data_IF_553356787913
#
_entry.id   IF_553356787913
#
_cell.length_a   1.000
_cell.length_b   1.000
_cell.length_c   1.000
_cell.angle_alpha   90.00
_cell.angle_beta   90.00
_cell.angle_gamma   90.00
#
_symmetry.space_group_name_H-M   'P 1'
#
loop_
_entity.id
_entity.type
_entity.pdbx_description
1 polymer ?
#
# COMPACT_ATOMS: atom_id res chain seq x y z
N UNK A 1 9.21 -5.77 -9.48
CA UNK A 1 7.67 -5.75 -9.93
C UNK A 1 8.50 -4.58 -10.97
N UNK A 2 8.20 -5.18 -12.54
CA UNK A 2 8.16 -4.81 -13.45
C UNK A 2 7.84 -3.70 -13.74
N UNK A 3 8.33 -2.41 -14.11
CA UNK A 3 7.78 -1.13 -14.74
C UNK A 3 6.32 -0.99 -15.57
N UNK A 4 6.26 -2.20 -16.59
CA UNK A 4 5.29 -2.64 -17.21
C UNK A 4 3.94 -2.73 -16.85
N UNK A 5 3.95 -3.82 -15.20
CA UNK A 5 3.11 -4.38 -14.83
C UNK A 5 1.86 -3.02 -13.84
N UNK A 6 3.27 -2.21 -13.31
CA UNK A 6 2.12 -0.79 -13.12
C UNK A 6 1.80 -0.18 -13.97
N UNK A 7 2.48 0.43 -14.84
CA UNK A 7 1.82 0.65 -16.39
C UNK A 7 0.17 -0.09 -16.60
N UNK A 8 0.44 -1.07 -16.53
CA UNK A 8 -0.92 -2.26 -16.82
C UNK A 8 -1.95 -1.71 -16.00
N UNK A 9 -1.74 -2.04 -14.64
CA UNK A 9 -2.26 -1.70 -13.66
C UNK A 9 -2.99 -0.29 -13.64
N UNK A 10 -2.33 0.91 -13.63
CA UNK A 10 -2.62 1.93 -13.98
C UNK A 10 -3.78 2.21 -15.04
N UNK A 11 -3.67 1.67 -16.00
CA UNK A 11 -4.46 1.88 -17.45
C UNK A 11 -5.61 0.63 -17.31
N UNK A 12 -5.11 -0.04 -16.14
CA UNK A 12 -6.79 -1.02 -16.01
C UNK A 12 -7.58 0.27 -15.48
N UNK A 13 -7.28 0.57 -14.54
CA UNK A 13 -8.28 1.69 -13.63
C UNK A 13 -8.41 2.88 -13.92
N UNK A 14 -7.67 3.59 -15.21
CA UNK A 14 -8.43 4.40 -15.86
C UNK A 14 -9.16 3.96 -16.62
N UNK A 15 -9.33 2.96 -17.71
CA UNK A 15 -10.38 2.59 -18.36
C UNK A 15 -11.60 1.82 -17.50
N UNK A 16 -11.48 1.40 -16.85
CA UNK A 16 -12.61 1.44 -15.42
C UNK A 16 -13.49 3.26 -14.98
N UNK A 17 -11.91 3.94 -14.68
CA UNK A 17 -12.95 5.31 -14.37
C UNK A 17 -13.87 5.44 -15.83
N UNK A 18 -13.14 5.29 -17.08
CA UNK A 18 -14.21 5.41 -18.26
C UNK A 18 -15.44 5.32 -18.36
N UNK A 19 -15.07 4.16 -17.64
CA UNK A 19 -17.11 3.74 -18.15
C UNK A 19 -18.10 4.20 -17.61
N UNK A 20 -17.79 4.92 -15.76
CA UNK A 20 -18.61 6.11 -15.51
C UNK A 20 -18.67 7.20 -16.07
N UNK A 21 -18.33 7.38 -16.94
CA UNK A 21 -18.24 8.68 -17.45
C UNK A 21 -18.59 8.38 -19.11
N UNK A 22 -18.86 6.98 -19.48
CA UNK A 22 -19.09 6.89 -21.07
C UNK A 22 -21.01 6.50 -20.81
N UNK A 23 -21.89 7.12 -21.59
CA UNK A 23 -23.21 6.80 -22.26
C UNK A 23 -23.29 5.88 -22.89
N UNK A 24 -22.64 5.12 -23.52
CA UNK A 24 -22.53 4.25 -25.03
C UNK A 24 -22.00 2.55 -24.22
N UNK A 25 -23.54 1.95 -24.20
CA UNK A 25 -23.25 1.11 -23.50
C UNK A 25 -22.28 -0.15 -24.39
N UNK A 26 -22.46 -0.12 -25.89
CA UNK A 26 -21.73 -0.87 -26.72
C UNK A 26 -19.78 -0.66 -26.06
N UNK A 27 -19.58 0.61 -25.90
CA UNK A 27 -18.09 1.14 -26.10
C UNK A 27 -17.91 1.22 -24.35
N UNK A 28 -18.79 0.94 -23.22
CA UNK A 28 -18.66 0.64 -21.71
C UNK A 28 -18.00 -1.00 -22.02
N UNK A 29 -18.84 -1.82 -22.76
CA UNK A 29 -18.82 -3.40 -22.38
C UNK A 29 -17.39 -4.01 -23.33
N UNK A 30 -16.82 -2.65 -24.42
CA UNK A 30 -15.64 -2.78 -24.91
C UNK A 30 -14.40 -2.25 -24.09
N UNK A 31 -14.49 -1.61 -23.17
CA UNK A 31 -13.28 -1.13 -21.95
C UNK A 31 -13.25 -1.81 -20.85
N UNK A 32 -14.64 -2.46 -20.61
CA UNK A 32 -14.51 -3.07 -19.65
C UNK A 32 -14.17 -5.09 -19.85
N UNK A 33 -14.12 -5.26 -20.91
CA UNK A 33 -13.36 -6.19 -21.44
C UNK A 33 -11.91 -6.21 -21.67
N UNK A 34 -11.29 -5.02 -22.22
CA UNK A 34 -10.21 -4.60 -22.27
C UNK A 34 -9.29 -4.53 -20.85
N UNK A 35 -10.18 -3.65 -19.75
CA UNK A 35 -9.60 -3.82 -18.43
C UNK A 35 -9.41 -5.17 -17.94
N UNK A 36 -10.71 -5.93 -17.94
CA UNK A 36 -10.56 -7.19 -17.59
C UNK A 36 -9.12 -8.23 -18.51
N UNK A 37 -8.84 -7.87 -19.60
CA UNK A 37 -7.87 -8.89 -19.74
C UNK A 37 -6.27 -8.34 -19.37
N UNK A 38 -6.38 -7.08 -18.86
CA UNK A 38 -5.06 -6.61 -18.24
C UNK A 38 -4.77 -7.09 -16.72
N UNK A 39 -6.22 -7.11 -16.28
CA UNK A 39 -6.71 -7.27 -14.99
C UNK A 39 -6.42 -9.16 -14.39
N UNK A 40 -6.58 -9.92 -15.69
CA UNK A 40 -6.71 -10.94 -15.61
C UNK A 40 -4.99 -11.29 -15.30
N UNK A 41 -4.49 -10.99 -16.65
CA UNK A 41 -3.08 -11.22 -17.14
C UNK A 41 -2.09 -10.73 -15.12
N UNK A 42 -2.67 -9.77 -14.70
CA UNK A 42 -1.55 -9.19 -13.78
C UNK A 42 -2.13 -9.79 -12.74
N UNK A 43 -3.71 -10.47 -12.31
CA UNK A 43 -3.63 -11.35 -11.65
C UNK A 43 -3.01 -12.91 -11.33
N UNK A 44 -2.32 -13.00 -12.90
CA UNK A 44 -2.24 -14.58 -12.65
C UNK A 44 -0.37 -14.25 -12.81
N UNK A 45 -0.18 -13.19 -12.75
CA UNK A 45 1.06 -12.40 -12.08
C UNK A 45 0.93 -12.63 -10.17
N UNK A 46 -0.09 -12.73 -9.85
CA UNK A 46 -0.28 -12.57 -8.41
C UNK A 46 -0.38 -11.32 -7.98
N UNK A 47 -0.55 -10.67 -8.95
CA UNK A 47 -1.03 -9.14 -7.94
C UNK A 47 -2.54 -8.88 -7.93
N UNK A 48 -2.55 -8.54 -6.45
CA UNK A 48 -3.99 -8.90 -5.71
C UNK A 48 -4.88 -8.00 -5.83
N UNK A 49 -4.02 -6.83 -5.97
CA UNK A 49 -4.84 -5.67 -6.71
C UNK A 49 -5.90 -5.72 -8.06
N UNK A 50 -5.55 -6.24 -8.89
CA UNK A 50 -5.96 -6.63 -10.08
C UNK A 50 -7.00 -7.68 -9.90
N UNK A 51 -6.96 -8.94 -9.27
CA UNK A 51 -7.77 -9.86 -8.98
C UNK A 51 -8.84 -9.25 -8.74
N UNK A 52 -8.86 -8.28 -7.43
CA UNK A 52 -9.84 -7.30 -6.56
C UNK A 52 -10.50 -6.63 -7.66
N UNK A 53 -9.55 -5.76 -8.61
CA UNK A 53 -10.30 -5.23 -9.23
C UNK A 53 -11.41 -6.40 -10.65
N UNK A 54 -10.64 -7.13 -10.98
CA UNK A 54 -11.22 -8.36 -11.99
C UNK A 54 -12.69 -8.65 -11.40
N UNK A 55 -12.63 -8.82 -9.58
CA UNK A 55 -13.82 -9.73 -9.36
C UNK A 55 -14.77 -8.68 -8.78
N UNK A 56 -14.49 -7.18 -8.78
CA UNK A 56 -15.34 -6.11 -9.17
C UNK A 56 -16.07 -6.19 -10.07
N UNK A 57 -15.08 -6.04 -11.38
CA UNK A 57 -16.07 -6.00 -12.70
C UNK A 57 -17.07 -7.51 -12.96
N UNK A 58 -16.46 -8.71 -12.02
CA UNK A 58 -17.82 -10.19 -12.58
C UNK A 58 -18.96 -9.83 -11.48
N UNK A 59 -18.59 -9.20 -10.12
CA UNK A 59 -19.37 -9.08 -9.38
C UNK A 59 -20.68 -7.96 -10.19
N UNK A 60 -20.34 -6.72 -11.11
CA UNK A 60 -20.84 -6.06 -11.68
C UNK A 60 -22.10 -6.67 -12.52
N UNK A 61 -20.97 -7.86 -13.36
CA UNK A 61 -22.34 -8.08 -14.05
C UNK A 61 -22.89 -9.21 -13.63
N UNK A 62 -22.38 -9.75 -12.57
CA UNK A 62 -23.67 -10.94 -11.96
C UNK A 62 -24.86 -10.98 -11.39
N UNK A 63 -24.66 -9.75 -10.68
CA UNK A 63 -25.64 -9.61 -8.90
C UNK A 63 -26.24 -8.05 -9.19
N UNK A 64 -28.01 -8.38 -8.05
CA UNK A 64 -28.14 -6.78 -8.44
C UNK A 64 -27.77 -5.97 -6.92
N UNK A 65 -27.59 -4.71 -7.09
CA UNK A 65 -27.13 -3.63 -6.08
C UNK A 65 -26.86 -4.10 -4.97
N UNK A 66 -25.47 -4.46 -4.88
CA UNK A 66 -24.87 -4.97 -3.69
C UNK A 66 -24.46 -3.44 -3.23
N UNK A 67 -24.77 -3.17 -1.69
CA UNK A 67 -24.86 -1.84 -0.75
C UNK A 67 -23.12 -1.70 -0.51
N UNK A 68 -22.99 -0.50 -0.35
CA UNK A 68 -21.58 -0.11 0.11
C UNK A 68 -21.23 -1.02 0.90
N UNK A 69 -22.29 -0.85 2.51
CA UNK A 69 -21.62 -1.92 3.34
C UNK A 69 -21.35 -3.21 3.43
N UNK A 70 -22.41 -3.91 2.58
CA UNK A 70 -22.00 -5.36 2.27
C UNK A 70 -20.52 -5.64 1.53
N UNK A 71 -20.45 -4.52 0.59
CA UNK A 71 -19.14 -4.37 0.05
C UNK A 71 -17.83 -4.54 0.93
N UNK A 72 -18.08 -3.52 1.72
CA UNK A 72 -16.85 -3.16 2.88
C UNK A 72 -16.98 -4.90 3.71
N UNK A 73 -17.75 -4.95 4.02
CA UNK A 73 -18.04 -6.60 5.03
C UNK A 73 -16.82 -7.89 4.50
N UNK A 74 -17.35 -7.85 2.96
CA UNK A 74 -16.67 -9.02 1.90
C UNK A 74 -14.89 -8.56 2.03
N UNK A 75 -14.87 -6.90 1.73
CA UNK A 75 -13.28 -6.65 1.63
C UNK A 75 -12.81 -7.05 3.28
N UNK A 76 -13.27 -6.41 3.87
CA UNK A 76 -12.94 -7.06 5.67
C UNK A 76 -12.52 -8.58 5.73
N UNK A 77 -13.60 -9.49 4.91
CA UNK A 77 -13.69 -10.92 5.05
C UNK A 77 -12.38 -11.54 4.62
N UNK A 78 -12.34 -11.15 3.01
CA UNK A 78 -10.90 -11.08 2.41
C UNK A 78 -9.58 -10.12 3.09
N UNK A 79 -9.45 -9.83 3.26
CA UNK A 79 -8.24 -9.14 4.54
C UNK A 79 -8.08 -9.95 5.70
N UNK A 80 -8.93 -10.47 6.16
CA UNK A 80 -9.02 -11.37 7.40
C UNK A 80 -8.11 -12.29 6.62
N UNK A 81 -8.89 -13.21 5.65
CA UNK A 81 -8.14 -14.08 5.37
C UNK A 81 -7.03 -14.49 4.64
N UNK A 82 -6.84 -13.46 3.45
CA UNK A 82 -5.27 -13.19 3.25
C UNK A 82 -4.16 -12.78 4.80
N UNK A 83 -4.51 -12.36 5.52
CA UNK A 83 -3.74 -11.81 6.70
C UNK A 83 -3.34 -13.18 7.50
N UNK A 84 -4.25 -14.45 7.72
CA UNK A 84 -4.25 -15.67 8.08
C UNK A 84 -3.35 -16.44 7.13
N UNK A 85 -3.33 -16.32 6.06
CA UNK A 85 -2.24 -16.90 4.90
C UNK A 85 -1.32 -16.34 5.27
N UNK A 86 -0.72 -14.65 5.37
CA UNK A 86 0.34 -14.58 5.99
C UNK A 86 0.58 -13.39 4.85
N UNK A 87 -0.44 -13.07 4.29
CA UNK A 87 0.27 -12.07 2.98
C UNK A 87 0.64 -10.90 3.34
N UNK A 88 1.30 -10.30 3.01
CA UNK A 88 1.66 -9.13 3.58
C UNK A 88 1.10 -7.60 3.01
N UNK A 89 0.53 -7.75 2.27
CA UNK A 89 -0.27 -6.58 1.20
C UNK A 89 -1.75 -6.41 2.24
N UNK A 90 -2.09 -8.19 2.60
CA UNK A 90 -3.49 -8.06 2.87
C UNK A 90 -3.48 -7.75 4.94
N UNK A 91 -2.26 -8.49 5.15
CA UNK A 91 -1.83 -7.84 6.61
C UNK A 91 -1.79 -6.47 7.05
N UNK A 92 -1.32 -5.23 5.76
CA UNK A 92 -1.13 -3.77 5.63
C UNK A 92 -2.44 -3.12 5.79
N UNK A 93 -2.92 -3.87 4.71
CA UNK A 93 -4.68 -3.32 4.36
C UNK A 93 -5.33 -3.42 5.78
N UNK A 94 -5.33 -4.45 6.34
CA UNK A 94 -6.08 -5.18 7.82
C UNK A 94 -5.67 -4.48 8.85
N UNK A 95 -4.14 -3.65 8.73
CA UNK A 95 -3.44 -3.05 10.04
C UNK A 95 -4.31 -2.01 9.58
N UNK A 96 -3.88 -1.12 8.60
CA UNK A 96 -4.96 -0.15 8.49
C UNK A 96 -6.36 0.89 8.75
N UNK A 97 -7.16 -0.73 7.95
CA UNK A 97 -8.54 -0.86 8.79
C UNK A 97 -8.25 -0.35 10.10
N UNK A 98 -7.40 -1.53 10.83
CA UNK A 98 -7.73 -1.52 12.54
C UNK A 98 -7.06 -0.13 13.04
N UNK A 99 -6.09 0.68 12.18
CA UNK A 99 -6.05 2.11 12.81
C UNK A 99 -6.54 3.09 12.57
N UNK A 100 -7.33 3.46 11.48
CA UNK A 100 -8.71 3.99 11.26
C UNK A 100 -9.36 4.01 12.34
N UNK A 101 -9.66 2.81 12.57
CA UNK A 101 -10.86 2.52 13.93
C UNK A 101 -10.10 2.64 15.00
N UNK A 102 -8.79 3.12 15.28
CA UNK A 102 -7.79 3.18 16.72
C UNK A 102 -7.70 1.91 16.99
N UNK A 103 -8.39 0.89 16.42
CA UNK A 103 -7.69 -0.62 17.48
C UNK A 103 -5.80 -0.67 16.93
N UNK A 104 -5.51 0.11 18.10
CA UNK A 104 -3.99 0.75 17.27
C UNK A 104 -3.23 -0.91 17.87
N UNK A 105 -3.76 -1.46 18.75
CA UNK A 105 -2.48 -2.95 19.30
C UNK A 105 -2.50 -3.68 18.15
N UNK A 106 -3.73 -4.28 17.24
CA UNK A 106 -3.62 -5.07 16.69
C UNK A 106 -2.91 -4.43 15.17
N UNK A 107 -3.25 -3.21 14.44
CA UNK A 107 -2.68 -2.12 13.64
C UNK A 107 -0.92 -2.57 13.97
N UNK A 108 -1.01 -2.20 14.99
CA UNK A 108 0.76 -2.51 15.06
C UNK A 108 1.39 -3.56 14.55
N UNK A 109 0.48 -5.13 15.92
CA UNK A 109 0.93 -6.45 15.31
C UNK A 109 0.46 -6.87 13.92
N UNK A 110 -0.08 -6.29 13.35
CA UNK A 110 -0.41 -6.51 11.52
C UNK A 110 0.84 -5.55 10.66
N UNK A 111 1.33 -4.93 11.17
CA UNK A 111 1.85 -4.08 10.32
C UNK A 111 3.45 -4.27 11.03
N UNK A 112 3.67 -5.18 12.05
CA UNK A 112 4.98 -5.92 12.45
C UNK A 112 5.30 -6.72 11.38
N UNK A 113 4.11 -7.46 11.24
CA UNK A 113 4.01 -8.92 10.52
C UNK A 113 4.27 -8.37 9.48
N UNK A 114 3.96 -7.54 8.62
CA UNK A 114 3.57 -7.12 7.11
C UNK A 114 5.08 -6.97 6.83
N UNK A 115 5.81 -6.02 7.90
CA UNK A 115 7.04 -5.53 7.23
C UNK A 115 8.28 -6.51 7.87
N UNK A 116 7.96 -7.37 8.98
CA UNK A 116 8.74 -8.41 8.49
C UNK A 116 8.75 -9.39 7.43
N UNK A 117 7.91 -9.84 6.99
CA UNK A 117 7.81 -10.05 5.45
C UNK A 117 7.98 -8.65 4.11
N UNK A 118 8.67 -7.76 4.48
CA UNK A 118 9.46 -7.25 3.86
C UNK A 118 8.66 -6.02 3.05
N UNK A 119 7.33 -5.77 3.42
CA UNK A 119 6.34 -5.04 2.82
C UNK A 119 6.88 -3.26 3.30
N UNK A 120 6.99 -2.83 2.31
CA UNK A 120 8.03 -1.26 2.64
C UNK A 120 6.79 0.02 3.58
N UNK A 121 6.09 -0.15 3.01
CA UNK A 121 5.02 0.39 3.78
C UNK A 121 5.03 0.28 5.64
N UNK A 122 4.79 -1.07 5.52
CA UNK A 122 4.48 -1.85 6.82
C UNK A 122 5.75 -1.25 7.60
N UNK A 123 6.69 -1.28 7.09
CA UNK A 123 7.93 -1.29 7.75
C UNK A 123 8.17 0.70 8.14
N UNK A 124 7.30 1.28 7.47
CA UNK A 124 7.40 2.97 7.73
C UNK A 124 6.23 3.05 8.88
N UNK A 125 4.76 2.29 8.59
CA UNK A 125 4.50 2.12 9.46
C UNK A 125 4.40 2.03 10.74
N UNK A 126 4.69 0.70 10.87
CA UNK A 126 5.26 0.15 12.40
C UNK A 126 6.43 0.64 12.90
N UNK A 127 7.62 2.06 12.14
CA UNK A 127 8.90 2.33 12.44
C UNK A 127 7.85 3.87 13.47
N UNK A 128 6.82 4.45 12.67
CA UNK A 128 6.18 5.31 13.14
C UNK A 128 5.23 5.00 14.37
N UNK A 129 4.43 3.88 14.44
CA UNK A 129 4.09 3.42 15.91
C UNK A 129 5.44 3.00 17.22
N UNK A 130 6.17 2.48 16.64
CA UNK A 130 7.31 2.36 17.63
C UNK A 130 7.73 3.75 17.83
N UNK A 131 8.52 4.59 17.30
CA UNK A 131 8.71 6.12 17.68
C UNK A 131 7.69 6.57 18.53
N UNK A 132 5.81 6.71 18.29
CA UNK A 132 5.01 7.24 19.03
C UNK A 132 4.39 6.34 20.04
N UNK A 133 5.06 5.12 20.07
CA UNK A 133 4.53 4.08 21.25
C UNK A 133 3.15 3.95 20.91
N UNK A 134 2.55 4.01 19.76
CA UNK A 134 1.11 3.73 19.22
C UNK A 134 0.90 2.48 18.72
N UNK A 135 -0.22 1.75 20.09
CA UNK A 135 -0.37 0.30 19.85
C UNK A 135 0.96 -0.49 20.14
N UNK A 136 1.52 -0.27 20.56
CA UNK A 136 3.09 -0.52 20.44
C UNK A 136 3.82 -0.37 21.84
N UNK A 137 4.59 -0.86 23.12
CA UNK A 137 5.46 -0.35 23.16
C UNK A 137 6.28 0.71 22.71
N UNK A 138 6.89 1.73 23.31
CA UNK A 138 7.89 3.04 22.61
C UNK A 138 8.99 2.43 22.73
N UNK A 139 9.57 1.98 21.28
CA UNK A 139 11.01 2.03 21.01
C UNK A 139 11.21 2.77 19.94
N UNK A 140 11.99 3.94 20.39
CA UNK A 140 12.49 4.66 19.09
C UNK A 140 13.44 4.29 17.99
N UNK A 141 14.60 3.54 19.05
CA UNK A 141 15.98 2.95 18.27
C UNK A 141 15.10 1.82 17.63
N UNK A 142 14.44 1.05 17.68
CA UNK A 142 13.38 0.00 16.67
C UNK A 142 13.11 0.82 15.75
N UNK A 143 12.21 1.75 16.10
CA UNK A 143 11.39 2.37 15.04
C UNK A 143 12.11 3.21 14.04
N UNK A 144 12.95 3.65 14.56
CA UNK A 144 14.06 4.61 13.15
C UNK A 144 14.72 3.31 12.57
N UNK A 145 14.92 2.40 12.74
CA UNK A 145 15.88 1.01 11.74
C UNK A 145 14.73 0.83 10.90
N UNK A 146 13.34 0.53 11.43
CA UNK A 146 12.32 0.53 10.42
C UNK A 146 12.40 1.76 9.50
N UNK A 147 12.49 2.34 9.91
CA UNK A 147 12.08 3.66 8.66
C UNK A 147 13.28 3.73 8.02
N UNK A 148 14.51 3.23 8.44
CA UNK A 148 15.62 3.65 7.38
C UNK A 148 15.98 1.88 6.77
N UNK A 149 14.88 0.73 7.04
CA UNK A 149 14.94 -0.27 6.25
C UNK A 149 14.30 0.44 5.21
N UNK A 150 13.13 1.37 5.06
CA UNK A 150 11.87 1.50 4.34
C UNK A 150 12.82 2.42 3.51
N UNK A 151 13.22 2.90 3.99
CA UNK A 151 14.20 4.43 3.18
C UNK A 151 14.84 3.72 2.19
N UNK A 152 15.65 2.45 2.47
CA UNK A 152 16.55 2.07 1.89
C UNK A 152 16.00 1.18 0.68
N UNK A 153 14.68 0.65 0.81
CA UNK A 153 13.57 0.42 -0.39
C UNK A 153 13.24 1.24 -1.39
N UNK A 154 13.63 2.37 -0.99
CA UNK A 154 13.24 3.93 -1.87
C UNK A 154 11.86 4.19 -1.79
N UNK A 155 11.34 4.09 -0.58
CA UNK A 155 9.89 4.67 0.21
C UNK A 155 10.07 6.20 0.21
N UNK A 156 9.23 6.89 -0.49
CA UNK A 156 9.54 8.72 -0.59
C UNK A 156 9.42 8.73 0.95
N UNK A 157 8.27 8.66 1.61
CA UNK A 157 7.83 9.17 3.17
C UNK A 157 9.14 8.99 4.09
N UNK A 158 9.41 7.71 4.11
CA UNK A 158 10.74 6.98 4.89
C UNK A 158 12.40 7.93 4.37
N UNK A 159 12.35 8.06 3.17
CA UNK A 159 13.62 8.92 2.64
C UNK A 159 13.44 10.24 3.20
N UNK A 160 12.27 11.12 3.04
CA UNK A 160 11.91 12.88 3.65
C UNK A 160 11.99 12.81 5.17
N UNK A 161 11.61 11.37 5.94
CA UNK A 161 11.80 11.57 7.37
C UNK A 161 13.50 11.61 7.23
N UNK A 162 14.21 10.38 7.02
CA UNK A 162 15.65 10.77 7.49
C UNK A 162 16.49 11.72 6.76
N UNK A 163 16.20 12.42 5.32
CA UNK A 163 16.56 13.53 5.22
C UNK A 163 16.15 14.52 5.99
N UNK A 164 15.14 14.65 7.00
CA UNK A 164 14.59 15.87 7.99
C UNK A 164 15.46 15.71 9.24
N UNK A 165 15.58 14.22 9.76
CA UNK A 165 16.06 13.98 10.70
C UNK A 165 17.77 14.03 10.80
N UNK A 166 18.25 13.95 10.05
CA UNK A 166 19.93 14.36 9.97
C UNK A 166 19.62 16.17 9.63
N UNK A 167 19.18 16.62 8.95
CA UNK A 167 18.78 18.59 9.00
C UNK A 167 18.69 19.20 10.12
N UNK A 168 17.53 18.33 11.17
CA UNK A 168 17.17 19.26 11.98
C UNK A 168 18.11 18.08 13.17
N UNK A 169 18.92 17.56 13.06
CA UNK A 169 19.67 16.45 14.32
C UNK A 169 18.54 15.75 15.64
N UNK A 170 17.40 15.50 14.93
CA UNK A 170 16.53 15.02 15.14
C UNK A 170 16.93 13.18 16.09
N UNK A 171 15.92 12.53 16.94
CA UNK A 171 15.71 11.47 16.90
C UNK A 171 17.17 10.68 17.41
N UNK A 172 17.64 11.57 17.94
CA UNK A 172 19.00 11.17 18.35
C UNK A 172 20.43 11.00 17.11
N UNK A 173 20.24 11.50 15.93
CA UNK A 173 20.36 12.15 14.86
C UNK A 173 21.87 13.33 15.21
N UNK A 174 22.96 13.44 14.71
CA UNK A 174 23.79 14.51 14.95
C UNK A 174 23.77 15.25 13.47
N UNK A 175 22.87 16.61 14.09
CA UNK A 175 22.86 17.65 12.62
C UNK A 175 23.65 17.30 11.57
N UNK A 176 23.48 17.20 10.28
CA UNK A 176 24.51 16.40 8.85
C UNK A 176 23.94 17.22 8.15
N UNK A 177 23.66 18.09 7.41
CA UNK A 177 23.31 18.82 5.99
C UNK A 177 24.00 17.90 4.86
N UNK A 178 25.20 17.28 4.71
CA UNK A 178 25.59 16.01 3.79
C UNK A 178 25.05 15.28 3.67
N UNK A 179 24.19 14.50 4.97
CA UNK A 179 23.62 13.16 4.93
C UNK A 179 22.48 13.49 4.84
N UNK A 180 21.94 14.86 5.01
CA UNK A 180 20.88 15.05 4.65
C UNK A 180 20.18 15.35 3.24
N UNK A 181 21.49 15.80 2.69
CA UNK A 181 21.65 16.17 0.92
C UNK A 181 22.09 14.75 0.26
N UNK A 182 22.57 13.76 0.69
CA UNK A 182 22.46 12.50 0.15
C UNK A 182 21.33 11.89 0.27
N UNK A 183 20.21 11.45 1.24
CA UNK A 183 19.02 11.10 1.59
C UNK A 183 17.69 11.95 0.74
N UNK A 184 17.86 13.21 0.29
CA UNK A 184 17.13 13.77 -0.61
C UNK A 184 17.41 13.78 -1.98
N UNK A 185 19.13 13.44 -2.64
CA UNK A 185 18.96 13.37 -4.19
C UNK A 185 18.52 11.72 -3.90
N UNK A 186 18.23 10.84 -3.42
CA UNK A 186 17.46 9.77 -3.36
C UNK A 186 16.45 9.65 -4.24
N UNK A 187 15.42 10.64 -3.61
CA UNK A 187 14.22 11.14 -4.08
C UNK A 187 14.35 11.63 -5.50
N UNK A 188 15.34 11.94 -6.29
CA UNK A 188 15.14 11.73 -7.92
C UNK A 188 15.80 10.69 -8.23
N UNK A 189 15.76 9.69 -7.52
CA UNK A 189 16.32 8.61 -8.18
C UNK A 189 15.22 7.38 -8.46
N UNK A 190 15.62 6.53 -9.78
CA UNK A 190 14.33 5.57 -10.84
C UNK A 190 14.22 4.66 -9.51
N UNK A 191 13.15 4.77 -9.19
CA UNK A 191 12.45 3.51 -9.16
C UNK A 191 11.77 3.42 -7.30
N UNK A 192 11.81 4.87 -6.82
CA UNK A 192 11.32 5.66 -5.55
C UNK A 192 9.29 5.15 -6.14
N UNK A 193 9.40 5.07 -4.61
CA UNK A 193 8.32 4.16 -4.20
C UNK A 193 7.21 5.63 -3.69
N UNK A 194 6.66 6.09 -4.15
CA UNK A 194 5.39 7.66 -3.79
C UNK A 194 3.89 6.65 -2.77
N UNK A 195 3.92 7.66 -2.22
CA UNK A 195 2.42 7.64 -2.20
C UNK A 195 1.54 6.91 -2.56
#
# INVERSE_FOLDING_TARGET
METQDKYELEEAQKLLEMTWHCSNDDLVASIEEWARELLERLSNKGMLIAGYLLQGLDDQKNSPEMTSEEFDQCFLRRLKKGADDEIPEAMFYLAHSYWESQNYEEAASLYQKAASSGHVYAKWCYGLALIAGRGVEKDEVSGLKQIEESAAQKFEGAIQFMANAYAGGLYGYSQNTSEAAKWQRMLGSEGVIHY
#
